data_IF_510294519136
#
_entry.id   IF_510294519136
#
_cell.length_a   1.000
_cell.length_b   1.000
_cell.length_c   1.000
_cell.angle_alpha   90.00
_cell.angle_beta   90.00
_cell.angle_gamma   90.00
#
_symmetry.space_group_name_H-M   'P 1'
#
loop_
_entity.id
_entity.type
_entity.pdbx_description
1 polymer ?
#
# COMPACT_ATOMS: atom_id res chain seq x y z
N UNK A 1 -1.25 5.14 -2.24
CA UNK A 1 -1.68 4.91 -3.94
C UNK A 1 -2.13 5.56 -4.79
N UNK A 2 -3.62 5.62 -4.38
CA UNK A 2 -4.08 6.49 -5.33
C UNK A 2 -3.98 7.92 -6.21
N UNK A 3 -3.35 8.89 -5.40
CA UNK A 3 -2.81 9.98 -5.60
C UNK A 3 -1.87 9.82 -7.05
N UNK A 4 -1.01 9.27 -6.14
CA UNK A 4 0.24 9.24 -7.07
C UNK A 4 0.21 8.40 -8.27
N UNK A 5 -0.74 7.38 -8.20
CA UNK A 5 -1.66 6.34 -9.45
C UNK A 5 -2.21 7.49 -10.25
N UNK A 6 -2.82 8.34 -9.96
CA UNK A 6 -3.37 9.22 -11.14
C UNK A 6 -2.72 10.29 -11.55
N UNK A 7 -1.47 10.86 -10.98
CA UNK A 7 -0.34 11.99 -11.42
C UNK A 7 0.41 11.14 -12.93
N UNK A 8 0.54 9.81 -12.70
CA UNK A 8 1.46 9.26 -13.46
C UNK A 8 0.78 8.63 -14.49
N UNK A 9 -0.65 8.01 -14.11
CA UNK A 9 -1.59 8.20 -15.52
C UNK A 9 -1.89 9.66 -16.36
N UNK A 10 -1.77 10.73 -15.40
CA UNK A 10 -1.92 11.94 -16.24
C UNK A 10 -0.29 12.31 -16.64
N UNK A 11 0.56 11.79 -16.62
CA UNK A 11 1.79 11.38 -17.68
C UNK A 11 1.99 10.83 -18.13
N UNK A 12 0.59 10.22 -18.54
CA UNK A 12 0.89 9.15 -19.70
C UNK A 12 0.88 7.74 -19.75
N UNK A 13 1.01 7.38 -18.21
CA UNK A 13 1.67 5.85 -18.16
C UNK A 13 1.03 5.18 -17.50
N UNK A 14 0.34 4.13 -18.08
CA UNK A 14 -0.93 3.20 -17.40
C UNK A 14 -0.76 2.95 -16.15
N UNK A 15 -1.19 2.69 -14.96
CA UNK A 15 -0.97 2.22 -13.47
C UNK A 15 -2.21 1.22 -13.60
N UNK A 16 -1.87 0.12 -12.59
CA UNK A 16 -2.40 -0.33 -11.79
C UNK A 16 -2.30 -0.34 -10.36
N UNK A 17 -3.50 -0.41 -9.44
CA UNK A 17 -2.97 -1.13 -8.16
C UNK A 17 -3.68 -2.41 -7.70
N UNK A 18 -2.39 -3.28 -7.48
CA UNK A 18 -2.23 -4.57 -6.68
C UNK A 18 -2.87 -4.21 -5.13
N UNK A 19 -4.36 -4.54 -4.93
CA UNK A 19 -4.84 -4.29 -3.27
C UNK A 19 -5.33 -5.64 -2.19
N UNK A 20 -5.24 -5.57 -1.18
CA UNK A 20 -5.76 -6.66 -0.56
C UNK A 20 -6.92 -5.72 0.81
N UNK A 21 -7.28 -4.32 0.29
CA UNK A 21 -8.27 -3.62 1.07
C UNK A 21 -8.94 -2.36 0.47
N UNK A 22 -10.33 -3.46 0.28
CA UNK A 22 -11.32 -2.96 -0.82
C UNK A 22 -11.59 -1.58 -0.32
N UNK A 23 -11.63 -1.23 0.94
CA UNK A 23 -12.93 -0.12 1.13
C UNK A 23 -11.70 1.00 1.47
N UNK A 24 -10.66 0.82 1.57
CA UNK A 24 -9.50 1.75 1.70
C UNK A 24 -8.96 2.35 0.39
N UNK A 25 -9.21 1.22 -0.67
CA UNK A 25 -8.32 1.58 -1.51
C UNK A 25 -9.57 1.97 -2.60
N UNK A 26 -10.99 1.71 -2.26
CA UNK A 26 -11.76 2.72 -3.23
C UNK A 26 -11.54 4.59 -2.28
N UNK A 27 -11.71 4.08 -1.66
CA UNK A 27 -11.68 5.84 -0.82
C UNK A 27 -10.40 6.43 -1.21
N UNK A 28 -9.18 5.82 -1.65
CA UNK A 28 -8.14 6.02 -2.28
C UNK A 28 -8.44 6.83 -3.67
N UNK A 29 -9.64 5.81 -4.64
CA UNK A 29 -10.31 6.15 -5.89
C UNK A 29 -8.62 6.03 -6.98
N UNK A 30 -7.94 5.20 -7.04
CA UNK A 30 -7.07 5.16 -7.73
C UNK A 30 -7.53 4.98 -9.34
N UNK A 31 -6.71 5.06 -10.19
CA UNK A 31 -7.11 5.25 -11.66
C UNK A 31 -7.70 3.47 -12.06
N UNK A 32 -6.98 2.40 -11.50
CA UNK A 32 -7.84 0.78 -12.19
C UNK A 32 -6.99 0.40 -10.51
N UNK A 33 -8.21 -0.70 -10.09
CA UNK A 33 -7.30 -1.94 -9.07
C UNK A 33 -7.82 -3.00 -9.34
N UNK A 34 -7.13 -3.89 -9.04
CA UNK A 34 -7.40 -5.45 -8.79
C UNK A 34 -7.35 -5.97 -7.22
N UNK A 35 -8.26 -6.41 -6.99
CA UNK A 35 -8.29 -6.88 -4.97
C UNK A 35 -8.37 -8.25 -5.20
N UNK A 36 -7.51 -8.56 -4.22
CA UNK A 36 -6.82 -9.93 -3.91
C UNK A 36 -7.59 -9.97 -2.67
N UNK A 37 -8.14 -10.89 -2.04
CA UNK A 37 -8.99 -11.34 -1.01
C UNK A 37 -8.04 -11.80 0.07
N UNK A 38 -6.68 -11.76 0.24
CA UNK A 38 -5.68 -12.65 0.93
C UNK A 38 -4.41 -11.33 1.90
N UNK A 39 -4.27 -12.18 3.35
CA UNK A 39 -3.72 -10.80 4.06
C UNK A 39 -2.72 -10.36 3.57
N UNK A 40 -2.58 -8.89 4.57
CA UNK A 40 -2.10 -7.62 3.75
C UNK A 40 -0.24 -8.52 3.76
N UNK A 41 0.16 -7.96 2.84
CA UNK A 41 1.43 -7.75 2.35
C UNK A 41 1.67 -9.23 1.26
N UNK A 42 0.80 -9.53 0.87
CA UNK A 42 0.26 -11.29 0.29
C UNK A 42 -0.63 -10.72 -1.39
N UNK A 43 -0.68 -9.09 -1.89
CA UNK A 43 -1.45 -9.19 -2.73
C UNK A 43 -0.92 -9.74 -4.27
N UNK A 44 0.31 -10.33 -4.37
CA UNK A 44 1.20 -10.68 -5.63
C UNK A 44 0.54 -12.56 -5.51
N UNK A 45 -0.12 -13.22 -4.71
CA UNK A 45 0.00 -14.52 -4.17
C UNK A 45 0.48 -14.91 -3.17
N UNK A 46 0.45 -16.27 -2.67
CA UNK A 46 0.79 -17.25 -1.81
C UNK A 46 2.35 -17.60 -2.42
N UNK A 47 2.93 -17.49 -1.18
CA UNK A 47 4.29 -17.94 -0.95
C UNK A 47 4.84 -19.30 -2.13
N UNK A 48 5.44 -19.48 -2.45
CA UNK A 48 5.88 -20.98 -3.40
C UNK A 48 4.89 -21.08 -4.64
N UNK A 49 4.02 -20.56 -4.91
CA UNK A 49 2.76 -20.30 -6.01
C UNK A 49 2.82 -19.95 -7.09
N UNK A 50 3.90 -19.75 -7.94
CA UNK A 50 4.16 -19.28 -9.49
C UNK A 50 3.57 -19.75 -10.07
N UNK A 51 2.01 -20.25 -10.13
CA UNK A 51 1.01 -20.27 -11.15
C UNK A 51 -0.17 -19.46 -10.54
N UNK A 52 -0.14 -19.45 -9.07
CA UNK A 52 -1.37 -18.67 -8.56
C UNK A 52 -0.89 -16.89 -8.60
N UNK A 53 0.71 -17.06 -8.62
CA UNK A 53 1.01 -15.34 -8.78
C UNK A 53 1.11 -15.35 -10.28
N UNK A 54 1.63 -15.77 -11.21
CA UNK A 54 1.09 -15.03 -12.51
C UNK A 54 -0.44 -15.34 -13.15
N UNK A 55 -1.07 -15.92 -12.39
CA UNK A 55 -2.81 -15.62 -12.60
C UNK A 55 -3.10 -14.00 -11.83
N UNK A 56 -2.45 -13.91 -10.94
CA UNK A 56 -2.39 -12.38 -10.32
C UNK A 56 -2.11 -11.41 -11.01
N UNK A 57 -1.01 -11.53 -11.05
CA UNK A 57 -0.07 -10.62 -12.31
C UNK A 57 -1.21 -10.53 -14.13
N UNK A 58 -1.12 -11.42 -14.08
CA UNK A 58 -2.30 -11.21 -15.77
C UNK A 58 -3.12 -10.67 -16.00
N UNK A 59 -4.04 -10.76 -14.79
CA UNK A 59 -5.36 -10.13 -13.70
C UNK A 59 -5.04 -8.52 -14.01
N UNK A 60 -4.05 -8.25 -13.40
CA UNK A 60 -3.34 -7.08 -13.47
C UNK A 60 -3.15 -6.36 -14.29
N UNK A 61 -2.33 -7.05 -15.27
CA UNK A 61 -1.85 -6.51 -16.65
C UNK A 61 -3.54 -6.54 -17.48
N UNK A 62 -4.14 -7.39 -17.89
CA UNK A 62 -5.43 -7.22 -18.36
C UNK A 62 -6.47 -5.97 -18.09
N UNK A 63 -6.46 -5.88 -16.63
CA UNK A 63 -7.29 -4.53 -16.11
C UNK A 63 -6.54 -3.37 -16.99
N UNK A 64 -5.39 -2.62 -17.30
CA UNK A 64 -4.87 -1.64 -17.83
C UNK A 64 -6.09 -1.54 -19.12
N UNK A 65 -6.34 -2.76 -19.79
CA UNK A 65 -6.96 -2.58 -20.95
C UNK A 65 -8.82 -2.76 -20.53
N UNK A 66 -9.14 -3.35 -19.44
CA UNK A 66 -10.54 -3.84 -19.77
C UNK A 66 -11.23 -2.41 -18.41
N UNK A 67 -10.21 -1.71 -17.45
CA UNK A 67 -10.90 -0.73 -16.67
C UNK A 67 -10.76 0.99 -17.35
N UNK A 68 -11.52 1.08 -18.05
CA UNK A 68 -12.06 2.61 -18.59
C UNK A 68 -12.22 3.82 -17.67
N UNK A 69 -13.15 3.33 -16.42
CA UNK A 69 -13.41 3.99 -15.39
C UNK A 69 -13.00 3.98 -14.18
N UNK A 70 -12.35 5.49 -13.85
CA UNK A 70 -11.59 5.84 -12.48
C UNK A 70 -12.44 5.08 -11.22
N UNK A 71 -11.39 4.65 -10.39
CA UNK A 71 -12.12 3.83 -9.26
C UNK A 71 -12.92 2.74 -8.88
N UNK A 72 -12.76 2.37 -10.66
CA UNK A 72 -13.08 0.89 -10.70
C UNK A 72 -11.79 -0.10 -9.66
N UNK A 73 -13.02 -1.32 -9.20
CA UNK A 73 -11.78 -2.15 -8.66
C UNK A 73 -12.58 -3.63 -8.90
N UNK A 74 -11.85 -4.51 -9.61
CA UNK A 74 -12.30 -5.84 -9.69
C UNK A 74 -11.72 -7.23 -8.94
N UNK A 75 -12.44 -7.79 -8.38
CA UNK A 75 -11.90 -9.02 -7.24
C UNK A 75 -11.09 -10.27 -8.05
N UNK A 76 -9.57 -10.86 -8.14
CA UNK A 76 -9.68 -12.30 -8.47
C UNK A 76 -9.96 -13.50 -7.94
N UNK A 77 -10.42 -14.27 -8.73
CA UNK A 77 -11.30 -15.43 -7.91
C UNK A 77 -10.05 -16.45 -6.87
N UNK A 78 -9.28 -16.21 -7.10
CA UNK A 78 -8.21 -16.88 -6.04
C UNK A 78 -8.16 -16.49 -4.31
N UNK A 79 -8.04 -17.55 -3.83
CA UNK A 79 -8.75 -17.37 -2.51
C UNK A 79 -7.30 -17.87 -1.40
N UNK A 80 -7.28 -17.56 -0.27
CA UNK A 80 -6.08 -18.11 0.71
C UNK A 80 -6.72 -19.52 1.21
N UNK A 81 -6.34 -19.89 1.19
CA UNK A 81 -6.72 -21.52 1.57
C UNK A 81 -6.99 -21.24 3.08
N UNK A 82 -6.55 -20.83 4.25
CA UNK A 82 -6.76 -20.68 5.29
C UNK A 82 -7.30 -19.39 6.19
N UNK A 83 -8.68 -19.58 6.13
CA UNK A 83 -9.50 -18.40 6.37
C UNK A 83 -8.90 -17.40 8.07
N UNK A 84 -8.27 -18.19 8.60
CA UNK A 84 -8.25 -17.80 9.96
C UNK A 84 -7.63 -16.62 9.97
N UNK A 85 -6.08 -16.36 8.86
CA UNK A 85 -5.66 -15.23 8.87
C UNK A 85 -6.79 -13.66 9.11
N UNK A 86 -7.64 -13.85 8.75
CA UNK A 86 -8.61 -12.47 8.84
C UNK A 86 -8.66 -12.07 10.64
N UNK A 87 -8.83 -13.47 11.10
CA UNK A 87 -8.85 -13.50 12.95
C UNK A 87 -7.63 -13.00 13.29
N UNK A 88 -6.48 -13.90 13.11
CA UNK A 88 -5.03 -13.20 13.22
C UNK A 88 -4.68 -11.94 12.64
N UNK A 89 -5.57 -11.49 12.16
CA UNK A 89 -5.28 -9.85 11.51
C UNK A 89 -6.75 -8.56 12.41
N UNK A 90 -7.30 -9.30 13.28
CA UNK A 90 -8.08 -8.31 14.06
C UNK A 90 -6.96 -8.62 15.37
N UNK A 91 -6.60 -9.72 15.61
CA UNK A 91 -5.96 -9.41 17.18
C UNK A 91 -4.79 -8.87 17.04
N UNK A 92 -3.94 -8.61 16.09
CA UNK A 92 -3.09 -8.11 15.76
C UNK A 92 -2.53 -6.58 17.02
N UNK A 93 -1.81 -6.76 17.82
CA UNK A 93 -1.09 -5.51 18.79
C UNK A 93 -0.80 -4.36 17.56
N UNK A 94 -1.02 -3.10 18.38
CA UNK A 94 -0.33 -2.10 17.22
C UNK A 94 0.93 -1.77 18.20
N UNK A 95 1.91 -2.66 17.34
CA UNK A 95 3.64 -2.64 18.08
C UNK A 95 4.39 -0.96 17.85
N UNK A 96 3.71 -0.37 16.94
CA UNK A 96 4.43 1.16 16.56
C UNK A 96 4.98 1.88 17.90
N UNK A 97 5.95 2.01 17.82
CA UNK A 97 6.55 3.07 18.63
C UNK A 97 5.39 4.52 19.43
N UNK A 98 5.36 4.51 20.42
CA UNK A 98 4.54 5.96 20.57
C UNK A 98 5.21 6.93 19.47
N UNK A 99 4.18 7.93 19.19
CA UNK A 99 4.37 9.29 18.34
C UNK A 99 4.68 10.43 19.24
N UNK A 100 5.99 10.46 19.38
CA UNK A 100 6.53 11.43 20.50
C UNK A 100 6.88 12.78 19.43
N UNK A 101 6.47 14.18 20.14
CA UNK A 101 6.13 15.21 19.76
C UNK A 101 7.93 15.90 19.08
N UNK A 102 8.76 14.91 20.13
CA UNK A 102 10.31 15.25 19.85
C UNK A 102 11.01 14.23 18.67
N UNK A 103 11.32 15.31 18.14
CA UNK A 103 12.54 14.27 16.38
C UNK A 103 12.93 13.40 17.05
N UNK A 104 12.83 12.86 16.05
CA UNK A 104 13.44 11.50 16.26
C UNK A 104 14.34 11.40 15.19
N UNK A 105 15.71 11.05 15.36
CA UNK A 105 17.27 11.19 15.02
C UNK A 105 17.68 9.45 14.93
N UNK A 106 18.24 9.58 13.39
CA UNK A 106 18.52 8.21 12.89
C UNK A 106 20.27 7.59 14.23
N UNK A 107 20.92 8.85 14.47
CA UNK A 107 22.51 9.22 14.93
C UNK A 107 22.04 10.21 15.40
N UNK A 108 23.03 10.25 16.50
CA UNK A 108 23.82 11.69 17.34
C UNK A 108 24.31 12.74 15.68
N UNK A 109 24.76 12.00 15.31
CA UNK A 109 25.53 12.97 14.02
C UNK A 109 24.25 13.67 13.45
N UNK A 110 23.26 12.79 13.58
CA UNK A 110 21.57 13.83 12.43
C UNK A 110 21.28 14.63 13.31
N UNK A 111 21.13 14.10 14.46
CA UNK A 111 20.67 15.11 15.40
C UNK A 111 21.73 16.86 15.63
N UNK A 112 22.68 16.26 15.75
CA UNK A 112 23.96 17.77 15.60
C UNK A 112 23.77 18.56 14.50
N UNK A 113 23.68 17.79 13.30
CA UNK A 113 23.40 18.49 11.59
C UNK A 113 22.47 19.14 11.83
N UNK A 114 21.30 18.32 12.32
CA UNK A 114 20.02 19.06 12.25
C UNK A 114 20.06 20.60 13.37
N UNK A 115 20.18 20.31 14.05
CA UNK A 115 20.48 21.42 15.22
C UNK A 115 21.51 22.42 14.53
N UNK A 116 22.49 21.99 14.02
CA UNK A 116 23.42 23.16 12.97
C UNK A 116 22.69 23.66 12.13
N UNK A 117 21.88 23.24 11.15
CA UNK A 117 21.29 23.53 10.21
C UNK A 117 20.16 24.47 10.43
N UNK A 118 19.08 23.94 11.75
CA UNK A 118 17.87 24.52 12.06
C UNK A 118 17.51 25.21 13.31
N UNK A 119 18.78 25.24 14.16
CA UNK A 119 18.68 25.54 15.61
C UNK A 119 17.40 24.53 16.41
N UNK A 120 17.88 24.31 17.66
CA UNK A 120 17.59 23.64 18.60
C UNK A 120 15.69 23.56 18.56
N UNK A 121 15.37 24.22 17.97
CA UNK A 121 13.88 24.05 17.96
C UNK A 121 13.14 23.88 16.76
N UNK A 122 13.82 23.28 15.67
CA UNK A 122 13.14 23.40 14.28
C UNK A 122 12.18 22.37 14.10
N UNK A 123 11.60 21.72 15.13
CA UNK A 123 10.84 20.46 14.80
C UNK A 123 9.56 20.45 15.35
N UNK A 124 9.02 21.36 16.05
CA UNK A 124 7.91 21.21 16.99
C UNK A 124 7.46 22.98 16.99
N UNK A 125 7.50 23.58 15.65
CA UNK A 125 6.59 24.84 15.65
C UNK A 125 5.11 25.05 15.30
N UNK A 126 4.02 24.70 16.16
CA UNK A 126 2.80 25.21 16.48
C UNK A 126 2.85 26.54 16.79
#
# INVERSE_FOLDING_TARGET
MGLIAREIEASGIPTVCLTSAWTITASANPARAVYTDFPLGHTSGRPNDPVGQLEIARAAVEAIHGITAPGTIIPVPQQWPDPTWRDEARELVDHRTERLDTPQYQSDADRDAAIATHGENAACGC
#
